data_IF_587632245027
#
_entry.id   IF_587632245027
#
_cell.length_a   1.000
_cell.length_b   1.000
_cell.length_c   1.000
_cell.angle_alpha   90.00
_cell.angle_beta   90.00
_cell.angle_gamma   90.00
#
_symmetry.space_group_name_H-M   'P 1'
#
loop_
_entity.id
_entity.type
_entity.pdbx_description
1 polymer ?
#
# COMPACT_ATOMS: atom_id res chain seq x y z
N UNK A 1 42.99 -17.39 9.86
CA UNK A 1 42.52 -16.07 10.20
C UNK A 1 41.19 -17.25 10.45
N UNK A 2 40.38 -15.99 11.82
CA UNK A 2 39.39 -16.24 12.19
C UNK A 2 38.36 -16.57 11.61
N UNK A 3 37.04 -16.91 11.29
CA UNK A 3 35.73 -16.55 10.00
C UNK A 3 35.14 -15.39 10.69
N UNK A 4 35.16 -14.34 10.14
CA UNK A 4 34.45 -13.41 10.34
C UNK A 4 32.89 -13.36 10.77
N UNK A 5 32.89 -13.18 11.52
CA UNK A 5 30.88 -13.15 11.91
C UNK A 5 31.01 -12.61 11.38
N UNK A 6 29.87 -12.32 10.22
CA UNK A 6 29.00 -11.88 9.33
C UNK A 6 28.00 -10.93 10.57
N UNK A 7 28.82 -9.57 10.47
CA UNK A 7 27.58 -8.99 11.57
C UNK A 7 26.99 -8.22 10.41
N UNK A 8 25.38 -8.33 10.11
CA UNK A 8 24.79 -7.59 9.73
C UNK A 8 24.88 -7.72 7.79
N UNK A 9 24.00 -7.79 6.93
CA UNK A 9 24.77 -7.31 5.94
C UNK A 9 24.84 -5.54 5.27
N UNK A 10 25.96 -5.43 4.91
CA UNK A 10 26.55 -4.42 4.45
C UNK A 10 26.23 -3.29 3.32
N UNK A 11 25.04 -3.85 3.26
CA UNK A 11 24.50 -2.87 1.86
C UNK A 11 23.19 -1.82 2.41
N UNK A 12 22.59 -1.67 3.90
CA UNK A 12 22.23 -0.89 4.47
C UNK A 12 22.85 0.03 5.21
N UNK A 13 23.22 1.74 4.44
CA UNK A 13 23.57 2.89 5.16
C UNK A 13 22.81 3.55 6.45
N UNK A 14 21.54 2.96 6.83
CA UNK A 14 20.70 3.55 7.82
C UNK A 14 20.83 1.99 8.51
N UNK A 15 21.18 2.69 9.65
CA UNK A 15 21.70 1.59 11.30
C UNK A 15 20.32 0.81 11.10
N UNK A 16 19.89 0.28 10.70
CA UNK A 16 18.29 -1.00 10.86
C UNK A 16 18.44 -2.24 12.28
N UNK A 17 19.72 -1.68 13.12
CA UNK A 17 19.63 -2.78 14.16
C UNK A 17 18.79 -2.52 15.21
N UNK A 18 17.77 -3.49 15.60
CA UNK A 18 16.68 -3.12 16.21
C UNK A 18 15.33 -2.46 15.65
N UNK A 19 15.34 -2.67 14.38
CA UNK A 19 14.20 -2.20 13.95
C UNK A 19 13.44 -3.81 13.53
N UNK A 20 11.96 -2.80 14.39
CA UNK A 20 11.09 -3.70 13.60
C UNK A 20 10.56 -3.63 12.25
N UNK A 21 9.75 -4.67 11.85
CA UNK A 21 9.13 -5.25 10.78
C UNK A 21 8.46 -3.94 10.52
N UNK A 22 7.43 -3.38 11.10
CA UNK A 22 6.88 -2.36 10.62
C UNK A 22 7.73 -1.12 10.30
N UNK A 23 8.64 -0.66 11.07
CA UNK A 23 9.50 0.28 11.00
C UNK A 23 10.61 0.22 9.26
N UNK A 24 10.42 -0.83 9.10
CA UNK A 24 11.00 -0.87 7.15
C UNK A 24 9.94 -0.75 6.77
N UNK A 25 8.92 -1.28 6.89
CA UNK A 25 7.62 -0.68 6.19
C UNK A 25 7.21 0.90 5.82
N UNK A 26 7.43 1.77 6.70
CA UNK A 26 6.80 2.93 7.05
C UNK A 26 8.50 3.54 6.41
N UNK A 27 9.65 3.26 6.01
CA UNK A 27 10.38 3.94 5.20
C UNK A 27 10.05 4.40 3.66
N UNK A 28 9.03 3.15 3.44
CA UNK A 28 8.74 2.96 2.41
C UNK A 28 7.32 3.44 1.64
N UNK A 29 6.36 3.47 3.03
CA UNK A 29 5.49 3.06 2.86
C UNK A 29 4.60 3.91 4.17
N UNK A 30 4.52 5.21 4.24
CA UNK A 30 4.36 5.77 5.37
C UNK A 30 3.02 6.06 5.08
N UNK A 31 2.84 7.11 6.92
CA UNK A 31 1.41 7.35 6.94
C UNK A 31 0.72 8.73 6.05
N UNK A 32 1.50 9.02 5.60
CA UNK A 32 1.49 9.99 4.42
C UNK A 32 1.21 10.18 3.14
N UNK A 33 1.51 8.84 2.72
CA UNK A 33 1.57 7.99 1.64
C UNK A 33 0.23 7.38 1.78
N UNK A 34 -0.31 6.56 2.67
CA UNK A 34 -1.65 6.06 3.01
C UNK A 34 -2.88 7.34 2.75
N UNK A 35 -2.06 8.59 3.56
CA UNK A 35 -3.35 9.56 3.71
C UNK A 35 -3.26 10.34 2.59
N UNK A 36 -2.22 10.54 2.13
CA UNK A 36 -2.41 10.48 0.26
C UNK A 36 -3.58 9.84 -0.72
N UNK A 37 -2.92 8.70 -0.32
CA UNK A 37 -3.93 7.42 -1.68
C UNK A 37 -5.84 7.47 -0.65
N UNK A 38 -5.96 7.63 0.63
CA UNK A 38 -6.96 8.06 1.01
C UNK A 38 -7.60 9.13 0.63
N UNK A 39 -7.14 10.58 0.74
CA UNK A 39 -7.90 11.80 0.32
C UNK A 39 -7.61 11.63 -1.18
N UNK A 40 -7.12 10.96 -2.08
CA UNK A 40 -7.71 11.52 -3.68
C UNK A 40 -8.30 10.11 -4.03
N UNK A 41 -8.30 8.76 -3.34
CA UNK A 41 -9.33 8.20 -3.50
C UNK A 41 -11.20 8.53 -2.86
N UNK A 42 -11.02 9.32 -2.12
CA UNK A 42 -12.04 9.93 -1.82
C UNK A 42 -12.33 11.11 -2.52
N UNK A 43 -11.52 11.98 -2.75
CA UNK A 43 -12.17 12.79 -3.95
C UNK A 43 -12.57 12.57 -5.16
N UNK A 44 -11.77 11.45 -5.34
CA UNK A 44 -12.79 10.70 -6.49
C UNK A 44 -14.12 10.02 -6.07
N UNK A 45 -13.94 9.50 -5.41
CA UNK A 45 -15.72 8.84 -4.99
C UNK A 45 -16.69 9.91 -4.69
N UNK A 46 -16.33 11.16 -3.98
CA UNK A 46 -17.40 12.05 -3.53
C UNK A 46 -17.29 12.54 -5.01
N UNK A 47 -16.64 12.61 -5.89
CA UNK A 47 -17.12 13.26 -6.96
C UNK A 47 -18.39 12.53 -7.35
N UNK A 48 -18.68 10.94 -7.78
CA UNK A 48 -18.88 10.54 -8.54
C UNK A 48 -20.57 9.78 -7.34
N UNK A 49 -20.28 9.85 -6.15
CA UNK A 49 -21.29 9.54 -5.27
C UNK A 49 -21.99 10.66 -4.42
N UNK A 50 -21.22 11.60 -4.17
CA UNK A 50 -21.44 12.83 -2.71
C UNK A 50 -20.88 12.18 -1.54
N UNK A 51 -20.75 10.97 -1.66
CA UNK A 51 -19.90 10.35 -0.08
C UNK A 51 -18.89 10.29 0.30
N UNK A 52 -17.66 10.04 0.83
CA UNK A 52 -16.61 9.84 1.30
C UNK A 52 -16.73 8.23 1.48
N UNK A 53 -15.38 7.65 0.84
CA UNK A 53 -15.07 6.04 0.90
C UNK A 53 -15.14 5.24 2.07
N UNK A 54 -13.88 5.99 2.61
CA UNK A 54 -12.91 5.49 3.43
C UNK A 54 -12.07 6.14 4.11
N UNK A 55 -11.62 5.81 5.59
CA UNK A 55 -10.91 6.36 6.89
C UNK A 55 -8.90 5.75 6.47
N UNK A 56 -8.15 6.50 6.76
CA UNK A 56 -6.93 5.83 7.03
C UNK A 56 -7.00 4.65 7.92
N UNK A 57 -7.57 4.48 8.61
CA UNK A 57 -7.94 2.98 9.45
C UNK A 57 -8.54 2.36 8.93
N UNK A 58 -9.45 2.47 7.23
CA UNK A 58 -10.02 1.57 6.70
C UNK A 58 -9.46 1.02 5.78
N UNK A 59 -8.22 1.77 4.98
CA UNK A 59 -7.48 1.69 4.12
C UNK A 59 -6.26 0.69 4.88
N UNK A 60 -5.66 1.06 6.29
CA UNK A 60 -4.52 0.54 6.67
C UNK A 60 -5.36 -1.19 6.99
N UNK A 61 -6.45 -1.22 7.50
CA UNK A 61 -7.49 -2.97 7.31
C UNK A 61 -7.32 -3.13 5.99
N UNK A 62 -7.70 -2.84 5.09
CA UNK A 62 -7.84 -2.91 3.85
C UNK A 62 -6.23 -3.27 3.53
N UNK A 63 -5.38 -2.78 3.35
CA UNK A 63 -3.47 -3.34 2.81
C UNK A 63 -3.20 -4.61 3.72
N UNK A 64 -3.63 -4.46 5.07
CA UNK A 64 -2.86 -5.50 5.89
C UNK A 64 -4.16 -6.82 5.52
N UNK A 65 -5.52 -6.57 5.46
CA UNK A 65 -5.67 -7.70 4.83
C UNK A 65 -5.20 -8.19 3.28
N UNK A 66 -4.99 -6.93 2.30
CA UNK A 66 -4.18 -7.44 1.23
C UNK A 66 -2.89 -8.60 1.40
N UNK A 67 -2.09 -8.28 2.52
CA UNK A 67 -0.38 -8.55 2.56
C UNK A 67 -0.99 -10.21 2.95
N UNK A 68 -2.34 -10.19 4.26
CA UNK A 68 -2.50 -11.99 4.13
C UNK A 68 -2.60 -13.01 3.08
N UNK A 69 -3.74 -12.29 2.08
CA UNK A 69 -4.11 -12.74 1.02
C UNK A 69 -3.09 -13.07 -0.02
N UNK A 70 -1.88 -12.12 -0.30
CA UNK A 70 -0.65 -12.25 -0.77
C UNK A 70 -0.08 -13.36 -0.28
N UNK A 71 0.49 -13.68 0.85
CA UNK A 71 0.85 -14.76 1.85
C UNK A 71 0.07 -16.26 1.37
N UNK A 72 -1.32 -16.44 1.31
CA UNK A 72 -2.42 -17.26 1.84
C UNK A 72 -2.56 -17.46 0.12
N UNK A 73 -2.30 -17.12 -0.74
CA UNK A 73 -2.16 -17.33 -2.28
C UNK A 73 -3.53 -18.29 -2.85
N UNK A 74 -4.69 -17.94 -2.24
CA UNK A 74 -5.93 -18.67 -2.62
C UNK A 74 -6.47 -18.63 -4.53
N UNK A 75 -6.65 -19.66 -4.95
CA UNK A 75 -6.53 -19.97 -6.64
C UNK A 75 -7.61 -18.55 -6.93
N UNK A 76 -8.87 -17.89 -5.72
CA UNK A 76 -9.72 -17.23 -6.19
C UNK A 76 -9.74 -16.47 -5.26
N UNK A 77 -10.27 -15.24 -5.26
CA UNK A 77 -10.44 -14.02 -4.29
C UNK A 77 -11.47 -14.77 -3.48
N UNK A 78 -12.55 -14.90 -4.10
CA UNK A 78 -14.04 -14.98 -3.19
C UNK A 78 -13.89 -16.38 -2.05
N UNK A 79 -12.65 -17.33 -2.56
CA UNK A 79 -12.58 -18.14 -1.35
C UNK A 79 -12.33 -17.86 0.09
N UNK A 80 -11.67 -16.92 0.19
CA UNK A 80 -11.41 -16.01 1.41
C UNK A 80 -12.46 -15.78 2.40
N UNK A 81 -13.36 -15.35 1.87
CA UNK A 81 -14.63 -15.29 2.49
C UNK A 81 -16.08 -16.37 2.44
N UNK A 82 -15.68 -17.64 1.31
CA UNK A 82 -16.29 -18.95 1.09
C UNK A 82 -16.95 -19.56 2.67
N UNK A 83 -17.87 -19.70 3.12
CA UNK A 83 -18.20 -20.70 4.57
C UNK A 83 -17.42 -22.22 4.51
N UNK A 84 -16.75 -22.40 3.59
CA UNK A 84 -15.91 -23.56 3.69
C UNK A 84 -14.28 -23.51 3.86
N UNK A 85 -14.00 -22.30 3.46
CA UNK A 85 -12.49 -22.05 3.18
C UNK A 85 -12.41 -20.84 3.70
N UNK A 86 -13.13 -19.92 4.87
CA UNK A 86 -12.77 -18.53 5.21
C UNK A 86 -11.92 -18.62 5.96
N UNK A 87 -11.35 -17.54 6.05
CA UNK A 87 -10.00 -17.32 6.88
C UNK A 87 -10.83 -15.90 7.73
N UNK A 88 -10.88 -16.32 8.91
CA UNK A 88 -11.82 -16.06 10.16
C UNK A 88 -10.88 -14.15 10.39
N UNK A 89 -9.37 -14.41 10.14
CA UNK A 89 -8.81 -13.24 10.58
C UNK A 89 -9.25 -12.00 9.30
N UNK A 90 -9.61 -12.60 7.91
CA UNK A 90 -10.20 -11.76 6.87
C UNK A 90 -11.30 -11.49 7.03
N UNK A 91 -12.00 -12.42 7.40
CA UNK A 91 -13.84 -12.37 7.36
C UNK A 91 -14.07 -11.71 8.13
N UNK A 92 -13.48 -11.23 9.79
CA UNK A 92 -13.96 -10.17 10.86
C UNK A 92 -13.15 -9.39 10.81
N UNK A 93 -12.23 -8.85 9.88
CA UNK A 93 -11.95 -7.68 9.40
C UNK A 93 -12.81 -6.49 8.22
N UNK A 94 -12.61 -7.32 7.44
CA UNK A 94 -13.61 -6.69 6.35
C UNK A 94 -14.54 -7.89 5.57
N UNK A 95 -15.79 -6.87 4.97
CA UNK A 95 -17.07 -7.55 4.43
C UNK A 95 -15.99 -7.79 2.62
N UNK A 96 -15.76 -8.93 2.27
CA UNK A 96 -15.88 -9.50 0.20
C UNK A 96 -15.91 -7.72 -0.48
N UNK A 97 -17.06 -7.64 -0.48
CA UNK A 97 -18.20 -6.76 -0.93
C UNK A 97 -17.25 -5.24 -0.84
N UNK A 98 -17.35 -4.66 0.62
CA UNK A 98 -16.11 -3.38 1.28
C UNK A 98 -14.56 -3.69 0.41
N UNK A 99 -13.68 -4.99 0.53
CA UNK A 99 -12.95 -5.12 -0.02
C UNK A 99 -12.75 -4.69 -1.28
N UNK A 100 -13.65 -5.42 -2.16
CA UNK A 100 -13.50 -5.12 -3.73
C UNK A 100 -13.86 -3.84 -4.00
N UNK A 101 -14.43 -3.09 -3.38
CA UNK A 101 -15.28 -1.67 -3.54
C UNK A 101 -13.94 -0.55 -3.29
N UNK A 102 -12.93 -0.72 -2.36
CA UNK A 102 -11.86 -0.46 -1.97
C UNK A 102 -11.02 0.03 -3.24
N UNK A 103 -10.89 -1.75 -3.61
CA UNK A 103 -9.47 -2.38 -4.45
C UNK A 103 -9.69 -1.43 -5.77
N UNK A 104 -10.75 -1.40 -6.21
CA UNK A 104 -11.56 -0.64 -7.57
C UNK A 104 -11.89 0.64 -7.45
N UNK A 105 -11.83 1.28 -6.60
CA UNK A 105 -11.81 2.71 -6.19
C UNK A 105 -10.31 3.56 -6.18
N UNK A 106 -9.64 2.75 -5.63
CA UNK A 106 -8.03 3.42 -5.41
C UNK A 106 -7.74 4.60 -5.62
N UNK A 107 -6.96 5.46 -5.55
CA UNK A 107 -6.72 6.56 -6.46
C UNK A 107 -5.11 7.12 -5.89
N UNK A 108 -4.41 7.42 -6.68
CA UNK A 108 -3.05 7.79 -5.59
C UNK A 108 -2.68 9.60 -6.35
N UNK A 109 -3.86 10.11 -7.72
CA UNK A 109 -3.83 11.07 -8.06
C UNK A 109 -5.34 11.31 -8.69
N UNK A 110 -5.96 12.54 -8.17
CA UNK A 110 -6.95 13.02 -8.67
C UNK A 110 -6.72 13.52 -10.49
N UNK A 111 -7.78 12.59 -11.28
CA UNK A 111 -7.24 12.60 -12.39
C UNK A 111 -7.49 14.81 -12.84
N UNK A 112 -8.25 15.39 -12.07
CA UNK A 112 -8.37 16.74 -12.18
C UNK A 112 -7.17 17.69 -11.98
N UNK A 113 -6.68 17.35 -10.86
CA UNK A 113 -5.31 18.03 -10.62
C UNK A 113 -4.01 18.21 -12.01
N UNK A 114 -4.20 17.03 -12.56
CA UNK A 114 -3.47 17.05 -13.79
C UNK A 114 -3.78 17.29 -14.99
N UNK A 115 -3.14 18.29 -15.55
CA UNK A 115 -3.32 18.79 -16.98
C UNK A 115 -2.35 17.46 -17.61
N UNK A 116 -2.92 18.06 -19.45
CA UNK A 116 -2.65 17.28 -20.43
C UNK A 116 -1.20 17.09 -20.38
N UNK A 117 -0.56 18.50 -20.55
CA UNK A 117 1.07 18.49 -20.81
C UNK A 117 1.75 16.97 -19.81
N UNK A 118 1.08 16.89 -18.60
CA UNK A 118 1.82 15.96 -17.57
C UNK A 118 1.44 14.49 -18.18
N UNK A 119 0.13 14.49 -18.50
CA UNK A 119 -0.50 13.07 -18.64
C UNK A 119 0.40 12.75 -20.40
N UNK A 120 0.64 13.45 -21.29
CA UNK A 120 1.53 13.08 -21.93
C UNK A 120 2.99 12.90 -21.98
N UNK A 121 3.41 13.61 -20.99
CA UNK A 121 4.72 13.51 -21.23
C UNK A 121 5.53 12.33 -19.49
N UNK A 122 4.23 12.40 -18.87
CA UNK A 122 4.96 11.33 -17.58
C UNK A 122 3.43 10.01 -17.89
N UNK A 123 4.11 8.65 -18.46
CA UNK A 123 2.95 7.68 -18.84
C UNK A 123 2.53 7.29 -17.43
N UNK A 124 3.33 8.06 -16.20
CA UNK A 124 2.87 6.73 -15.32
C UNK A 124 2.75 7.90 -14.14
N UNK A 125 2.03 8.77 -14.33
CA UNK A 125 1.32 9.46 -13.50
C UNK A 125 0.62 9.68 -12.57
N UNK A 126 -0.48 9.01 -12.63
CA UNK A 126 -1.55 8.17 -12.06
C UNK A 126 -0.50 7.07 -11.02
N UNK A 127 0.17 6.70 -10.67
CA UNK A 127 1.28 5.80 -9.56
C UNK A 127 2.27 6.49 -9.52
N UNK A 128 2.54 7.57 -9.90
CA UNK A 128 3.68 8.70 -10.12
C UNK A 128 4.69 8.70 -8.41
N UNK A 129 3.52 8.96 -7.40
CA UNK A 129 3.53 9.14 -5.78
C UNK A 129 3.97 8.23 -5.33
N UNK A 130 3.36 6.88 -5.93
CA UNK A 130 4.09 5.63 -4.72
C UNK A 130 5.30 5.46 -5.48
N UNK A 131 5.86 5.83 -6.81
CA UNK A 131 6.95 5.35 -7.60
C UNK A 131 8.21 6.04 -7.07
N UNK A 132 7.62 7.26 -6.51
CA UNK A 132 8.69 8.59 -5.83
C UNK A 132 9.17 8.03 -4.97
N UNK A 133 7.84 8.03 -3.73
CA UNK A 133 7.43 7.34 -2.38
C UNK A 133 8.73 6.07 -1.57
N UNK A 134 8.79 5.04 -3.39
CA UNK A 134 9.34 3.71 -3.24
C UNK A 134 11.38 4.54 -2.94
N UNK A 135 10.89 5.51 -4.40
CA UNK A 135 12.51 5.61 -4.93
C UNK A 135 13.27 6.55 -3.77
N UNK A 136 12.53 7.66 -2.79
CA UNK A 136 12.81 8.12 -1.70
C UNK A 136 13.45 7.22 -0.84
N UNK A 137 12.68 5.94 -0.30
CA UNK A 137 12.97 4.81 0.30
C UNK A 137 14.53 4.11 0.11
N UNK A 138 14.18 3.68 -0.80
CA UNK A 138 15.56 3.13 -2.03
C UNK A 138 16.85 3.72 -1.72
N UNK A 139 16.92 5.53 -1.88
CA UNK A 139 17.60 6.30 -1.96
C UNK A 139 18.50 6.69 -0.78
N UNK A 140 17.45 6.88 0.46
CA UNK A 140 17.70 7.02 1.82
C UNK A 140 18.81 5.68 2.28
N UNK A 141 18.55 4.60 1.34
CA UNK A 141 19.69 3.52 1.62
C UNK A 141 20.52 3.41 0.58
N UNK A 142 21.10 4.40 0.00
CA UNK A 142 21.81 4.23 -1.00
C UNK A 142 23.26 5.31 -0.54
N UNK A 143 24.54 5.00 -0.37
CA UNK A 143 26.03 5.51 0.01
C UNK A 143 26.16 6.67 -0.66
#
# INVERSE_FOLDING_TARGET
PEPAELTSPTYLPIESVGWDSFKYIDQYLDDDLFQLIVDKTNQKHVEKTGKTLLTLQDFKIWLGVTFVISALQYPQLRMYWMRKFKVPLITNAISRERYLLIRRSLKLVFDQDITVEVKQSDRLWKVRPLIERFRTGCLAQAR
#
